data_IF_030174536481
#
_entry.id   IF_030174536481
#
_cell.length_a   1.000
_cell.length_b   1.000
_cell.length_c   1.000
_cell.angle_alpha   90.00
_cell.angle_beta   90.00
_cell.angle_gamma   90.00
#
_symmetry.space_group_name_H-M   'P 1'
#
loop_
_entity.id
_entity.type
_entity.pdbx_description
1 polymer ?
#
# COMPACT_ATOMS: atom_id res chain seq x y z
N UNK A 1 -6.62 -25.27 8.62
CA UNK A 1 -5.79 -23.82 8.95
C UNK A 1 -6.70 -22.92 8.35
N UNK A 2 -7.42 -21.72 9.36
CA UNK A 2 -8.14 -20.57 8.92
C UNK A 2 -7.68 -19.70 8.13
N UNK A 3 -7.75 -19.48 7.25
CA UNK A 3 -6.63 -17.95 6.39
C UNK A 3 -7.50 -17.37 6.78
N UNK A 4 -6.78 -15.91 7.93
CA UNK A 4 -7.47 -15.07 8.68
C UNK A 4 -7.47 -13.92 7.49
N UNK A 5 -8.65 -13.34 6.90
CA UNK A 5 -9.05 -12.33 6.23
C UNK A 5 -8.34 -11.02 6.48
N UNK A 6 -7.23 -10.89 5.55
CA UNK A 6 -6.72 -9.16 5.52
C UNK A 6 -7.52 -7.95 5.78
N UNK A 7 -7.09 -7.52 6.86
CA UNK A 7 -7.87 -6.47 6.84
C UNK A 7 -7.67 -5.40 6.16
N UNK A 8 -8.62 -4.10 5.98
CA UNK A 8 -8.00 -3.17 5.57
C UNK A 8 -7.04 -2.52 5.66
N UNK A 9 -6.25 -2.35 6.65
CA UNK A 9 -5.16 -1.83 6.58
C UNK A 9 -4.17 -2.35 5.90
N UNK A 10 -3.99 -4.02 6.49
CA UNK A 10 -3.21 -4.89 5.74
C UNK A 10 -3.01 -4.39 4.23
N UNK A 11 -4.24 -4.44 3.61
CA UNK A 11 -4.22 -3.94 2.28
C UNK A 11 -3.85 -3.08 1.81
N UNK A 12 -3.97 -1.86 2.67
CA UNK A 12 -3.30 -0.71 2.57
C UNK A 12 -1.50 -0.22 2.21
N UNK A 13 -1.57 -1.07 3.17
CA UNK A 13 0.02 -1.05 3.84
C UNK A 13 0.56 -1.90 3.16
N UNK A 14 0.13 -3.50 2.31
CA UNK A 14 0.82 -4.36 1.43
C UNK A 14 1.12 -3.29 -0.03
N UNK A 15 -0.02 -2.60 -0.38
CA UNK A 15 0.02 -1.84 -1.86
C UNK A 15 1.30 -0.75 -1.19
N UNK A 16 1.15 0.24 -0.46
CA UNK A 16 2.46 1.38 -0.21
C UNK A 16 3.74 0.51 0.17
N UNK A 17 3.92 -0.43 0.55
CA UNK A 17 5.39 -1.41 0.78
C UNK A 17 5.84 -1.75 -0.86
N UNK A 18 4.53 -2.34 -1.21
CA UNK A 18 5.08 -2.81 -2.66
C UNK A 18 5.68 -1.38 -3.58
N UNK A 19 4.99 -0.37 -3.55
CA UNK A 19 5.39 0.81 -4.64
C UNK A 19 6.65 1.10 -4.04
N UNK A 20 6.96 1.39 -2.61
CA UNK A 20 8.09 1.17 -2.03
C UNK A 20 8.99 0.69 -2.25
N UNK A 21 9.18 -1.33 -2.05
CA UNK A 21 9.95 -1.54 -2.81
C UNK A 21 10.57 -1.82 -4.06
N UNK A 22 9.82 -1.13 -4.78
CA UNK A 22 9.72 -1.42 -6.89
C UNK A 22 10.43 -0.24 -6.92
N UNK A 23 11.29 0.68 -5.63
CA UNK A 23 11.96 2.04 -5.84
C UNK A 23 10.52 3.54 -6.20
N UNK A 24 9.88 3.08 -5.57
CA UNK A 24 9.21 4.17 -4.72
C UNK A 24 8.11 4.51 -5.69
N UNK A 25 7.87 3.78 -7.32
CA UNK A 25 7.10 4.07 -8.82
C UNK A 25 7.09 2.52 -9.14
N UNK A 26 5.69 2.48 -9.53
CA UNK A 26 5.40 1.06 -9.93
C UNK A 26 3.66 1.38 -11.21
N UNK A 27 3.92 0.52 -11.90
CA UNK A 27 2.82 -0.24 -12.72
C UNK A 27 1.52 -0.65 -11.76
N UNK A 28 0.18 -0.22 -12.44
CA UNK A 28 -1.28 -0.73 -11.83
C UNK A 28 -1.21 -2.20 -12.03
N UNK A 29 -0.75 -3.12 -12.75
CA UNK A 29 -0.58 -4.68 -13.02
C UNK A 29 0.24 -4.91 -12.16
N UNK A 30 1.36 -4.64 -11.52
CA UNK A 30 2.36 -5.08 -10.61
C UNK A 30 1.74 -4.91 -9.19
N UNK A 31 0.84 -4.02 -8.72
CA UNK A 31 0.60 -4.16 -7.75
C UNK A 31 -0.78 -5.10 -7.56
N UNK A 32 -1.97 -5.24 -8.59
CA UNK A 32 -2.31 -6.05 -8.62
C UNK A 32 -1.71 -8.14 -8.22
N UNK A 33 -0.69 -7.87 -8.78
CA UNK A 33 -0.25 -9.50 -8.88
C UNK A 33 0.25 -9.84 -7.54
N UNK A 34 0.69 -8.26 -7.47
CA UNK A 34 2.32 -8.43 -6.10
C UNK A 34 1.21 -8.39 -4.75
N UNK A 35 0.04 -7.87 -4.52
CA UNK A 35 -0.90 -7.90 -3.58
C UNK A 35 -1.59 -8.71 -3.56
N UNK A 36 -1.68 -9.61 -4.44
CA UNK A 36 -2.91 -10.48 -4.31
C UNK A 36 -4.64 -10.33 -4.30
N UNK A 37 -5.03 -8.99 -5.27
CA UNK A 37 -5.97 -7.98 -4.63
C UNK A 37 -7.26 -8.52 -6.09
N UNK A 38 -8.03 -8.60 -6.11
CA UNK A 38 -9.17 -7.86 -7.15
C UNK A 38 -9.02 -6.58 -7.67
N UNK A 39 -9.57 -6.88 -8.68
CA UNK A 39 -9.43 -5.48 -9.39
C UNK A 39 -10.06 -4.14 -8.87
N UNK A 40 -11.06 -4.65 -8.25
CA UNK A 40 -12.25 -3.43 -7.45
C UNK A 40 -12.01 -2.88 -6.31
N UNK A 41 -11.00 -4.07 -5.88
CA UNK A 41 -10.53 -3.96 -4.33
C UNK A 41 -9.37 -3.04 -4.54
N UNK A 42 -8.37 -2.97 -5.57
CA UNK A 42 -7.17 -2.00 -5.77
C UNK A 42 -7.05 -1.09 -6.59
N UNK A 43 -8.39 -0.86 -6.87
CA UNK A 43 -9.35 0.75 -7.37
C UNK A 43 -9.69 1.00 -6.10
N UNK A 44 -10.60 0.85 -5.29
CA UNK A 44 -10.84 1.41 -3.90
C UNK A 44 -9.79 1.77 -3.42
N UNK A 45 -8.39 1.07 -2.88
CA UNK A 45 -7.56 1.26 -2.23
C UNK A 45 -6.69 2.21 -2.85
N UNK A 46 -6.75 2.46 -4.29
CA UNK A 46 -5.55 3.22 -4.76
C UNK A 46 -6.45 4.38 -4.68
N UNK A 47 -7.70 4.93 -4.82
CA UNK A 47 -8.24 6.04 -4.88
C UNK A 47 -8.15 6.45 -3.38
N UNK A 48 -8.41 5.66 -2.51
CA UNK A 48 -8.60 6.08 -0.96
C UNK A 48 -6.95 7.29 -0.91
N UNK A 49 -5.65 6.42 -1.79
CA UNK A 49 -4.87 6.71 -0.83
C UNK A 49 -3.96 7.54 -1.89
N UNK A 50 -4.45 7.73 -2.40
CA UNK A 50 -4.75 9.24 -3.76
C UNK A 50 -5.10 10.65 -2.78
N UNK A 51 -6.95 10.00 -2.37
CA UNK A 51 -7.38 11.14 -1.44
C UNK A 51 -6.58 11.65 -0.40
N UNK A 52 -5.25 10.59 -0.01
CA UNK A 52 -4.95 11.05 1.40
C UNK A 52 -3.51 11.78 1.03
N UNK A 53 -2.73 11.67 -0.24
CA UNK A 53 -1.59 12.19 -0.77
C UNK A 53 -0.66 11.05 -0.25
N UNK A 54 -1.15 9.85 0.33
CA UNK A 54 0.03 8.87 0.20
C UNK A 54 0.41 8.18 -0.98
N UNK A 55 -0.53 8.42 -1.69
CA UNK A 55 0.26 7.90 -3.25
C UNK A 55 0.42 9.40 -4.36
N UNK A 56 0.74 9.02 -5.51
CA UNK A 56 0.13 10.06 -6.94
C UNK A 56 0.14 9.19 -8.13
N UNK A 57 -0.92 9.21 -8.48
CA UNK A 57 -1.29 8.89 -10.18
C UNK A 57 -0.20 9.63 -10.88
N UNK A 58 0.96 9.20 -11.25
CA UNK A 58 1.78 10.00 -12.64
C UNK A 58 1.38 9.23 -14.24
N UNK A 59 1.99 9.85 -15.12
CA UNK A 59 1.66 9.39 -16.44
C UNK A 59 0.15 10.15 -17.39
N UNK A 60 0.06 9.57 -18.18
CA UNK A 60 -1.38 9.51 -19.55
C UNK A 60 -1.80 8.31 -19.15
N UNK A 61 -3.04 8.02 -19.67
CA UNK A 61 -3.98 6.98 -19.95
C UNK A 61 -3.45 6.07 -20.80
N UNK A 62 -2.19 5.94 -21.49
CA UNK A 62 -1.33 4.47 -21.78
C UNK A 62 -0.15 4.35 -21.46
N UNK A 63 0.25 5.15 -20.19
CA UNK A 63 0.98 4.95 -19.47
C UNK A 63 1.17 5.36 -17.93
N UNK A 64 0.32 4.87 -16.75
CA UNK A 64 0.10 4.45 -15.78
C UNK A 64 1.01 4.15 -15.23
N UNK A 65 1.59 4.96 -13.57
CA UNK A 65 2.45 4.35 -12.57
C UNK A 65 1.48 5.17 -11.49
N UNK A 66 1.88 4.47 -10.53
CA UNK A 66 1.74 5.16 -9.03
C UNK A 66 3.01 5.30 -8.02
N UNK A 67 3.05 6.59 -8.07
CA UNK A 67 4.45 7.08 -7.41
C UNK A 67 4.28 7.23 -5.45
N UNK A 68 4.71 6.75 -4.05
CA UNK A 68 4.75 7.03 -3.08
C UNK A 68 5.27 8.30 -3.00
N UNK A 69 4.10 8.98 -2.10
CA UNK A 69 4.87 10.96 -1.61
C UNK A 69 5.43 10.51 -0.32
N UNK A 70 6.28 12.16 -0.21
CA UNK A 70 6.56 11.81 1.58
C UNK A 70 5.68 11.59 2.37
N UNK A 71 4.37 11.97 2.49
CA UNK A 71 3.63 11.62 3.46
C UNK A 71 3.46 10.26 3.76
N UNK A 72 3.65 9.50 1.86
CA UNK A 72 3.16 7.72 1.90
C UNK A 72 4.44 7.47 2.89
N UNK A 73 5.45 7.74 2.65
CA UNK A 73 7.09 7.32 3.23
C UNK A 73 6.60 7.37 4.91
N UNK A 74 6.53 8.58 5.27
CA UNK A 74 6.42 9.05 6.82
C UNK A 74 5.09 8.06 7.16
N UNK A 75 4.36 7.75 6.84
CA UNK A 75 3.10 6.60 6.92
C UNK A 75 3.17 5.39 7.45
N UNK A 76 4.08 5.12 6.32
CA UNK A 76 4.81 3.64 6.25
C UNK A 76 5.91 3.34 7.78
N UNK A 77 7.01 4.22 7.87
CA UNK A 77 7.50 4.28 8.85
C UNK A 77 6.75 4.46 10.55
N UNK A 78 5.70 5.10 10.64
CA UNK A 78 4.91 5.40 11.45
C UNK A 78 4.37 4.53 11.72
N UNK A 79 3.48 3.41 11.15
CA UNK A 79 2.99 2.05 10.56
C UNK A 79 4.51 1.25 11.60
N UNK A 80 5.27 1.09 11.35
CA UNK A 80 6.35 0.00 11.40
C UNK A 80 6.98 0.65 12.86
N UNK A 81 6.81 1.60 13.21
CA UNK A 81 7.12 2.28 14.93
C UNK A 81 5.81 1.23 15.65
N UNK A 82 4.55 1.47 15.43
CA UNK A 82 3.66 1.02 15.91
C UNK A 82 3.63 -0.77 15.70
N UNK A 83 4.36 -0.99 14.92
CA UNK A 83 4.39 -3.01 14.70
C UNK A 83 5.34 -3.24 15.44
N UNK A 84 6.86 -2.53 15.73
CA UNK A 84 7.58 -2.59 16.70
C UNK A 84 7.05 -2.43 17.87
N UNK A 85 6.01 -1.64 18.60
CA UNK A 85 5.60 -1.88 20.04
C UNK A 85 4.77 -2.52 20.54
N UNK A 86 3.88 -2.83 19.49
CA UNK A 86 3.08 -3.83 19.26
C UNK A 86 3.52 -5.32 19.53
N UNK A 87 4.79 -5.58 18.82
CA UNK A 87 6.14 -6.72 19.06
C UNK A 87 6.69 -6.72 20.97
N UNK A 88 6.85 -5.74 20.66
CA UNK A 88 8.07 -5.43 22.28
C UNK A 88 6.63 -5.72 23.51
N UNK A 89 5.47 -5.90 23.34
CA UNK A 89 4.41 -6.11 24.16
C UNK A 89 3.83 -7.01 23.88
N UNK A 90 4.06 -7.94 23.04
CA UNK A 90 3.09 -9.14 22.76
C UNK A 90 1.79 -8.77 22.08
N UNK A 91 1.27 -7.68 22.19
CA UNK A 91 -0.15 -7.56 21.45
C UNK A 91 -0.21 -7.74 19.99
N UNK A 92 -1.04 -8.56 19.79
CA UNK A 92 -1.20 -8.78 18.58
C UNK A 92 -3.27 -8.42 17.65
#
# INVERSE_FOLDING_TARGET
MVVKRRSRLEVIMDIMFLIQSKGGKVKPTHILYGANLSHGVLKENLDFLISKDFIRRIGDDKRIFYEITKEGLSQINEFRRIQKFKNAFGID
#
